data_IF_951701293626
#
_entry.id   IF_951701293626
#
_cell.length_a   1.000
_cell.length_b   1.000
_cell.length_c   1.000
_cell.angle_alpha   90.00
_cell.angle_beta   90.00
_cell.angle_gamma   90.00
#
_symmetry.space_group_name_H-M   'P 1'
#
loop_
_entity.id
_entity.type
_entity.pdbx_description
1 polymer ?
#
# COMPACT_ATOMS: atom_id res chain seq x y z
N UNK A 1 10.71 -5.00 8.01
CA UNK A 1 9.59 -4.24 8.36
C UNK A 1 8.69 -5.68 8.50
N UNK A 2 7.57 -5.61 9.28
CA UNK A 2 6.50 -6.52 9.34
C UNK A 2 5.35 -6.00 8.35
N UNK A 3 4.93 -6.97 7.81
CA UNK A 3 3.21 -6.95 6.98
C UNK A 3 2.85 -6.42 7.86
N UNK A 4 2.69 -6.64 8.50
CA UNK A 4 1.24 -5.65 9.67
C UNK A 4 1.47 -4.47 9.82
N UNK A 5 2.37 -3.87 9.85
CA UNK A 5 2.96 -2.74 10.23
C UNK A 5 2.45 -1.33 8.63
N UNK A 6 2.68 -2.55 7.51
CA UNK A 6 2.30 -1.29 6.31
C UNK A 6 0.62 -1.93 6.15
N UNK A 7 0.16 -2.49 6.47
CA UNK A 7 -1.06 -2.73 6.82
C UNK A 7 -1.91 -2.03 7.42
N UNK A 8 -1.69 -1.35 8.80
CA UNK A 8 -2.16 -0.53 9.50
C UNK A 8 -1.37 0.53 8.99
N UNK A 9 -0.75 1.25 8.31
CA UNK A 9 -0.41 2.27 7.77
C UNK A 9 -1.13 2.45 6.62
N UNK A 10 -1.51 1.63 5.70
CA UNK A 10 -2.59 1.68 4.41
C UNK A 10 -3.87 2.30 5.05
N UNK A 11 -3.94 1.05 5.79
CA UNK A 11 -5.71 1.38 6.86
C UNK A 11 -5.59 2.77 7.31
N UNK A 12 -5.18 3.34 7.92
CA UNK A 12 -4.49 4.91 8.62
C UNK A 12 -4.85 5.87 7.55
N UNK A 13 -4.64 5.70 6.63
CA UNK A 13 -4.47 6.71 5.38
C UNK A 13 -5.86 6.59 4.95
N UNK A 14 -5.95 5.03 4.32
CA UNK A 14 -7.31 4.61 3.69
C UNK A 14 -8.06 4.14 4.49
N UNK A 15 -8.86 4.66 5.64
CA UNK A 15 -10.13 4.05 5.99
C UNK A 15 -11.16 3.03 5.93
N UNK A 16 -11.24 2.35 6.73
CA UNK A 16 -12.74 1.17 5.56
C UNK A 16 -11.76 0.60 4.52
N UNK A 17 -10.84 0.90 4.09
CA UNK A 17 -10.15 -0.01 3.01
C UNK A 17 -9.64 -1.26 3.40
N UNK A 18 -10.19 -2.36 2.45
CA UNK A 18 -9.13 -3.91 2.64
C UNK A 18 -7.62 -4.30 2.34
N UNK A 19 -7.03 -4.39 2.87
CA UNK A 19 -5.47 -4.45 2.42
C UNK A 19 -4.93 -5.79 2.51
N UNK A 20 -4.15 -6.28 1.85
CA UNK A 20 -3.68 -7.45 1.66
C UNK A 20 -2.22 -6.95 1.26
N UNK A 21 -1.02 -7.87 2.15
CA UNK A 21 0.11 -7.62 2.29
C UNK A 21 1.03 -8.76 1.93
N UNK A 22 1.82 -9.03 0.73
CA UNK A 22 2.77 -10.09 0.70
C UNK A 22 4.28 -9.80 1.10
N UNK A 23 4.66 -10.26 1.72
CA UNK A 23 6.27 -10.24 2.15
C UNK A 23 6.83 -11.01 0.91
N UNK A 24 7.25 -10.80 -0.16
CA UNK A 24 7.77 -11.22 -1.48
C UNK A 24 9.08 -12.33 -1.31
N UNK A 25 10.11 -11.59 -0.44
CA UNK A 25 11.35 -12.54 -0.47
C UNK A 25 11.34 -12.97 1.11
N UNK A 26 10.52 -12.82 1.89
CA UNK A 26 10.51 -13.58 3.20
C UNK A 26 11.52 -12.15 4.19
N UNK A 27 12.08 -11.26 3.54
CA UNK A 27 13.53 -10.72 4.25
C UNK A 27 13.11 -9.39 4.97
N UNK A 28 11.44 -8.73 4.92
CA UNK A 28 10.70 -7.76 5.03
C UNK A 28 11.08 -6.56 4.20
N UNK A 29 11.73 -6.31 2.93
CA UNK A 29 11.95 -5.07 2.57
C UNK A 29 11.46 -5.38 1.02
N UNK A 30 10.59 -6.45 0.27
CA UNK A 30 10.29 -5.89 -0.81
C UNK A 30 8.59 -6.72 -0.93
N UNK A 31 8.11 -5.66 -0.97
CA UNK A 31 6.39 -6.10 -0.62
C UNK A 31 5.51 -6.21 -1.72
N UNK A 32 4.38 -6.78 -1.90
CA UNK A 32 3.15 -6.60 -2.76
C UNK A 32 1.83 -6.24 -1.96
N UNK A 33 1.51 -4.90 -2.44
CA UNK A 33 0.03 -4.70 -1.35
C UNK A 33 -0.76 -3.90 -2.65
N UNK A 34 -1.50 -5.03 -1.97
CA UNK A 34 -3.34 -5.18 -2.83
C UNK A 34 -4.37 -4.91 -1.77
N UNK A 35 -4.59 -3.10 -2.31
CA UNK A 35 -5.87 -2.31 -1.72
C UNK A 35 -6.82 -1.94 -2.54
N UNK A 36 -8.13 -2.35 -1.42
CA UNK A 36 -9.19 -2.30 -1.89
C UNK A 36 -9.88 -0.84 -1.65
N UNK A 37 -10.42 0.46 -2.12
CA UNK A 37 -10.88 1.58 -1.35
C UNK A 37 -11.76 2.16 -2.44
N UNK A 38 -12.95 2.85 -1.59
CA UNK A 38 -13.85 3.72 -2.24
C UNK A 38 -13.42 4.74 -2.37
N UNK A 39 -11.84 5.14 -1.88
CA UNK A 39 -11.37 6.37 -1.84
C UNK A 39 -10.75 6.54 -3.32
N UNK A 40 -10.52 5.18 -4.11
CA UNK A 40 -10.49 4.37 -5.49
C UNK A 40 -11.29 5.23 -6.59
N UNK A 41 -12.59 5.68 -5.86
CA UNK A 41 -13.15 5.33 -7.23
C UNK A 41 -13.05 6.66 -7.86
N UNK A 42 -13.29 6.43 -9.33
CA UNK A 42 -13.62 7.80 -10.35
C UNK A 42 -11.61 7.89 -10.23
N UNK A 43 -10.67 7.74 -9.92
CA UNK A 43 -9.57 7.90 -9.39
C UNK A 43 -8.71 7.05 -10.86
N UNK A 44 -7.93 7.90 -11.89
CA UNK A 44 -7.26 7.31 -12.80
C UNK A 44 -5.84 6.43 -11.59
N UNK A 45 -5.24 5.14 -12.44
CA UNK A 45 -4.53 4.23 -11.52
C UNK A 45 -3.19 5.10 -11.19
N UNK A 46 -2.81 6.19 -11.66
CA UNK A 46 -1.74 6.65 -11.29
C UNK A 46 -1.70 7.26 -10.08
N UNK A 47 -3.23 8.18 -9.79
CA UNK A 47 -3.56 8.77 -8.55
C UNK A 47 -3.63 7.91 -7.73
N UNK A 48 -4.49 6.38 -7.90
CA UNK A 48 -4.65 5.65 -6.67
C UNK A 48 -2.92 5.07 -6.32
N UNK A 49 -2.04 4.23 -7.15
CA UNK A 49 -1.25 4.53 -6.97
C UNK A 49 -0.20 5.62 -5.95
N UNK A 50 -0.75 6.97 -6.00
CA UNK A 50 0.02 8.13 -5.55
C UNK A 50 -0.57 8.12 -3.93
N UNK A 51 -1.77 7.65 -3.62
CA UNK A 51 -2.27 7.79 -2.38
C UNK A 51 -1.90 6.91 -1.19
N UNK A 52 -1.27 5.48 -2.36
CA UNK A 52 -0.43 4.33 -2.04
C UNK A 52 0.76 4.89 -1.10
N UNK A 53 1.44 5.38 -2.19
CA UNK A 53 3.45 5.46 -2.12
C UNK A 53 2.98 6.78 -0.54
N UNK A 54 2.14 7.92 -1.26
CA UNK A 54 2.51 8.38 0.19
C UNK A 54 1.58 8.06 1.68
N UNK A 55 0.83 7.35 1.93
CA UNK A 55 0.74 6.46 3.05
C UNK A 55 1.99 5.91 3.62
N UNK A 56 3.32 5.31 2.01
CA UNK A 56 3.71 4.47 2.73
C UNK A 56 5.04 5.59 2.46
N UNK A 57 4.99 6.45 2.75
CA UNK A 57 6.25 7.58 2.76
C UNK A 57 7.50 7.53 3.35
N UNK A 58 7.12 7.19 4.98
CA UNK A 58 8.30 7.29 5.19
C UNK A 58 9.21 5.94 5.22
N UNK A 59 8.48 4.68 5.14
CA UNK A 59 9.63 3.54 4.96
C UNK A 59 9.94 3.37 3.61
N UNK A 60 9.41 4.06 2.66
CA UNK A 60 9.92 4.40 1.13
C UNK A 60 11.07 5.36 1.35
N UNK A 61 11.18 6.30 1.84
CA UNK A 61 11.99 7.26 1.72
C UNK A 61 13.27 7.09 2.65
N UNK A 62 13.05 6.13 3.91
CA UNK A 62 14.26 5.36 4.55
C UNK A 62 14.69 4.61 4.14
N UNK A 63 14.53 3.75 2.66
CA UNK A 63 14.86 2.68 2.88
C UNK A 63 14.37 1.20 3.39
N UNK A 64 13.97 1.79 4.13
CA UNK A 64 13.14 0.15 4.63
C UNK A 64 11.94 -0.69 3.55
N UNK A 65 11.42 -0.15 3.14
CA UNK A 65 11.03 -0.97 1.97
C UNK A 65 12.02 -0.52 0.66
N UNK A 66 12.95 -1.66 0.38
CA UNK A 66 13.04 -1.45 -1.17
C UNK A 66 13.10 -1.80 -2.39
N UNK A 67 11.67 -2.36 -2.71
CA UNK A 67 10.85 -2.81 -3.87
C UNK A 67 9.42 -2.66 -3.05
N UNK A 68 8.49 -2.13 -3.99
CA UNK A 68 7.10 -2.00 -3.56
C UNK A 68 5.96 -2.02 -4.93
N UNK A 69 5.05 -3.13 -5.11
CA UNK A 69 4.38 -3.93 -6.01
C UNK A 69 3.09 -3.40 -5.55
N UNK A 70 2.39 -2.24 -6.31
CA UNK A 70 0.92 -1.57 -5.81
C UNK A 70 -0.05 -2.06 -6.74
N UNK A 71 -1.16 -2.94 -6.07
CA UNK A 71 -2.29 -3.28 -6.92
C UNK A 71 -3.22 -2.22 -6.43
N UNK A 72 -4.28 -1.81 -6.57
CA UNK A 72 -5.33 -0.74 -6.47
C UNK A 72 -6.80 -1.85 -7.07
N UNK A 73 -7.91 -1.38 -6.59
CA UNK A 73 -9.26 -1.40 -6.61
C UNK A 73 -9.61 -0.48 -5.94
N UNK A 74 -10.84 -0.27 -7.03
CA UNK A 74 -12.02 0.86 -6.59
C UNK A 74 -13.47 0.05 -6.04
N UNK A 75 -14.08 -0.18 -5.36
CA UNK A 75 -15.39 -0.86 -4.92
C UNK A 75 -16.47 -0.43 -5.83
N UNK A 76 -16.46 -0.04 -7.12
CA UNK A 76 -17.31 0.29 -8.44
C UNK A 76 -17.14 -0.71 -9.24
#
# INVERSE_FOLDING_TARGET
MAAETISALLEDALPGSEVAVVDRTGGGDHFHVTVVSSAFDGLSLVEQHRLVNRALAAPLADGTIHELRITTKGTR
#
